data_IF_495081381486
#
_entry.id   IF_495081381486
#
_cell.length_a   1.000
_cell.length_b   1.000
_cell.length_c   1.000
_cell.angle_alpha   90.00
_cell.angle_beta   90.00
_cell.angle_gamma   90.00
#
_symmetry.space_group_name_H-M   'P 1'
#
loop_
_entity.id
_entity.type
_entity.pdbx_description
1 polymer ?
#
# COMPACT_ATOMS: atom_id res chain seq x y z
N UNK A 1 -36.16 -20.15 6.61
CA UNK A 1 -34.92 -19.16 7.79
C UNK A 1 -33.52 -19.12 7.51
N UNK A 2 -32.98 -20.24 7.92
CA UNK A 2 -31.29 -19.87 7.52
C UNK A 2 -31.07 -19.83 6.48
N UNK A 3 -31.28 -20.65 5.35
CA UNK A 3 -30.88 -20.26 3.93
C UNK A 3 -30.93 -18.95 3.56
N UNK A 4 -32.42 -18.50 3.43
CA UNK A 4 -32.85 -16.91 3.28
C UNK A 4 -31.51 -15.95 3.94
N UNK A 5 -31.74 -15.95 5.13
CA UNK A 5 -30.55 -15.30 5.87
C UNK A 5 -29.48 -15.45 5.74
N UNK A 6 -29.16 -16.45 5.31
CA UNK A 6 -27.64 -16.44 4.54
C UNK A 6 -27.50 -15.85 3.42
N UNK A 7 -28.35 -15.88 2.25
CA UNK A 7 -28.57 -14.94 1.36
C UNK A 7 -28.59 -13.39 1.38
N UNK A 8 -29.64 -12.91 1.99
CA UNK A 8 -29.64 -11.63 2.21
C UNK A 8 -28.26 -11.13 3.25
N UNK A 9 -27.80 -11.95 4.08
CA UNK A 9 -26.20 -11.77 4.74
C UNK A 9 -25.14 -11.27 3.13
N UNK A 10 -25.21 -12.37 2.31
CA UNK A 10 -24.05 -12.02 0.92
C UNK A 10 -24.70 -11.11 0.20
N UNK A 11 -25.91 -10.65 0.02
CA UNK A 11 -26.13 -9.45 -0.71
C UNK A 11 -26.23 -7.86 0.21
N UNK A 12 -26.08 -7.63 1.74
CA UNK A 12 -25.71 -6.52 2.72
C UNK A 12 -23.93 -6.89 2.68
N UNK A 13 -23.11 -8.00 2.20
CA UNK A 13 -21.72 -7.78 2.17
C UNK A 13 -21.69 -7.35 0.74
N UNK A 14 -22.28 -7.46 -0.25
CA UNK A 14 -21.60 -6.93 -1.84
C UNK A 14 -22.06 -5.40 -1.65
N UNK A 15 -23.14 -5.05 -0.52
CA UNK A 15 -23.60 -3.77 -0.96
C UNK A 15 -22.44 -2.82 0.50
N UNK A 16 -21.73 -3.49 1.61
CA UNK A 16 -20.81 -3.37 2.01
C UNK A 16 -19.29 -2.84 0.93
N UNK A 17 -18.78 -3.80 1.08
CA UNK A 17 -18.13 -4.41 0.11
C UNK A 17 -17.70 -3.38 -1.60
N UNK A 18 -19.24 -2.92 -1.73
CA UNK A 18 -19.27 -1.82 -3.22
C UNK A 18 -19.03 -0.66 -2.43
N UNK A 19 -19.59 0.04 -1.27
CA UNK A 19 -18.98 1.00 -0.43
C UNK A 19 -17.94 1.19 -0.61
N UNK A 20 -17.14 0.28 -0.04
CA UNK A 20 -15.12 0.38 -0.03
C UNK A 20 -14.74 0.75 -1.67
N UNK A 21 -15.11 -0.04 -2.24
CA UNK A 21 -14.69 -0.09 -3.58
C UNK A 21 -15.36 1.20 -4.22
N UNK A 22 -16.19 1.86 -4.29
CA UNK A 22 -16.61 3.42 -4.10
C UNK A 22 -15.65 4.23 -3.85
N UNK A 23 -15.47 3.99 -2.44
CA UNK A 23 -14.83 4.90 -1.73
C UNK A 23 -12.80 4.79 -2.04
N UNK A 24 -12.73 3.40 -2.47
CA UNK A 24 -10.96 3.95 -2.76
C UNK A 24 -11.03 3.92 -4.40
N UNK A 25 -11.87 3.90 -4.74
CA UNK A 25 -11.83 4.22 -6.35
C UNK A 25 -11.75 5.46 -6.40
N UNK A 26 -12.83 6.20 -5.71
CA UNK A 26 -13.05 8.18 -5.24
C UNK A 26 -11.68 8.68 -4.86
N UNK A 27 -11.01 7.94 -3.71
CA UNK A 27 -9.72 7.90 -3.56
C UNK A 27 -7.96 7.51 -4.59
N UNK A 28 -8.67 7.09 -5.26
CA UNK A 28 -7.33 7.07 -6.82
C UNK A 28 -7.84 7.97 -7.25
N UNK A 29 -9.09 8.36 -7.96
CA UNK A 29 -9.57 9.08 -8.89
C UNK A 29 -8.73 10.58 -8.90
N UNK A 30 -9.28 10.89 -6.91
CA UNK A 30 -8.32 12.28 -6.14
C UNK A 30 -7.03 12.55 -6.53
N UNK A 31 -5.83 11.38 -6.44
CA UNK A 31 -4.96 11.33 -6.81
C UNK A 31 -4.36 10.67 -8.08
N UNK A 32 -5.30 10.54 -9.26
CA UNK A 32 -4.93 10.32 -10.83
C UNK A 32 -3.75 10.88 -11.29
N UNK A 33 -3.82 12.10 -10.88
CA UNK A 33 -2.74 13.31 -11.59
C UNK A 33 -1.04 12.55 -10.66
N UNK A 34 -1.31 12.62 -9.51
CA UNK A 34 -0.45 12.20 -8.39
C UNK A 34 0.12 10.61 -8.20
N UNK A 35 -0.67 10.13 -9.05
CA UNK A 35 -0.40 8.29 -9.02
C UNK A 35 0.70 8.40 -9.80
N UNK A 36 1.15 8.76 -11.17
CA UNK A 36 2.21 8.79 -11.54
C UNK A 36 3.19 9.43 -10.90
N UNK A 37 2.90 9.83 -9.52
CA UNK A 37 4.05 10.97 -8.88
C UNK A 37 3.66 10.99 -7.59
N UNK A 38 3.47 9.57 -6.83
CA UNK A 38 2.88 9.43 -5.81
C UNK A 38 3.93 10.57 -4.59
N UNK A 39 3.88 11.97 -4.57
CA UNK A 39 4.86 12.50 -3.36
C UNK A 39 4.14 13.72 -2.73
N UNK A 40 2.50 13.42 -2.74
CA UNK A 40 1.51 14.28 -2.34
C UNK A 40 1.48 13.87 -0.65
N UNK A 41 0.91 12.63 -0.47
CA UNK A 41 0.24 12.14 0.59
C UNK A 41 -0.30 11.07 0.94
N UNK A 42 0.87 10.50 2.16
CA UNK A 42 0.76 9.24 2.47
C UNK A 42 0.17 8.67 3.30
N UNK A 43 -1.25 9.70 3.85
CA UNK A 43 -2.03 9.42 4.73
C UNK A 43 -3.32 8.82 3.60
N UNK A 44 -3.54 9.54 2.81
CA UNK A 44 -4.74 9.44 1.59
C UNK A 44 -4.33 7.67 1.13
N UNK A 45 -2.84 7.50 0.51
CA UNK A 45 -2.59 6.35 0.16
C UNK A 45 -2.76 5.21 1.14
N UNK A 46 -2.31 6.04 2.53
CA UNK A 46 -2.58 4.79 3.37
C UNK A 46 -4.54 4.20 3.42
N UNK A 47 -5.02 5.60 3.35
CA UNK A 47 -6.49 5.01 3.55
C UNK A 47 -7.04 4.59 2.03
N UNK A 48 -6.33 4.39 0.86
CA UNK A 48 -6.44 3.94 -0.17
C UNK A 48 -6.11 2.04 -0.19
N UNK A 49 -4.68 2.15 0.68
CA UNK A 49 -4.34 0.71 0.57
C UNK A 49 -5.40 0.07 1.85
N UNK A 50 -5.61 0.71 2.78
CA UNK A 50 -6.56 -0.16 3.66
C UNK A 50 -7.96 -0.56 2.96
N UNK A 51 -8.85 0.23 1.81
CA UNK A 51 -9.84 0.23 1.76
C UNK A 51 -9.66 -0.80 0.60
N UNK A 52 -8.58 -0.74 0.21
CA UNK A 52 -8.68 -1.64 -1.17
C UNK A 52 -8.28 -3.25 -0.13
N UNK A 53 -7.84 -3.16 1.39
CA UNK A 53 -7.55 -4.64 1.96
C UNK A 53 -8.72 -5.07 2.43
N UNK A 54 -9.93 -4.09 2.59
CA UNK A 54 -11.09 -4.23 2.95
C UNK A 54 -11.79 -4.62 1.97
N UNK A 55 -12.17 -3.91 0.83
CA UNK A 55 -13.06 -4.42 -0.27
C UNK A 55 -12.19 -6.07 -0.62
N UNK A 56 -11.36 -6.28 -1.41
CA UNK A 56 -10.89 -7.86 -1.84
C UNK A 56 -10.86 -8.37 -0.71
N UNK A 57 -10.82 -8.59 0.87
CA UNK A 57 -11.46 -9.34 2.14
C UNK A 57 -12.76 -10.25 1.52
N UNK A 58 -13.70 -8.97 1.58
CA UNK A 58 -15.09 -8.89 1.71
C UNK A 58 -15.27 -9.90 0.32
N UNK A 59 -14.63 -8.99 -1.25
CA UNK A 59 -14.80 -9.67 -2.15
C UNK A 59 -14.74 -11.52 -2.46
N UNK A 60 -13.30 -11.72 -1.76
CA UNK A 60 -12.72 -13.16 -1.69
C UNK A 60 -13.97 -14.19 -0.93
N UNK A 61 -14.13 -13.55 0.11
CA UNK A 61 -15.32 -14.10 1.46
C UNK A 61 -16.52 -14.42 0.41
N UNK A 62 -17.34 -13.62 -0.21
CA UNK A 62 -18.14 -13.77 -1.29
C UNK A 62 -17.91 -14.81 -2.27
N UNK A 63 -16.94 -14.52 -2.90
CA UNK A 63 -16.66 -15.48 -4.12
C UNK A 63 -16.82 -17.24 -3.50
N UNK A 64 -16.04 -17.16 -2.53
CA UNK A 64 -16.22 -18.55 -1.78
C UNK A 64 -17.36 -19.09 -1.30
N UNK A 65 -18.41 -18.25 -1.10
CA UNK A 65 -19.82 -18.31 -0.66
C UNK A 65 -20.62 -18.69 -2.02
N UNK A 66 -20.54 -18.57 -2.78
CA UNK A 66 -20.99 -18.50 -3.95
C UNK A 66 -20.59 -19.70 -4.46
N UNK A 67 -19.10 -20.00 -4.64
CA UNK A 67 -18.28 -21.18 -4.81
C UNK A 67 -19.13 -22.28 -3.99
N UNK A 68 -19.42 -22.35 -3.01
CA UNK A 68 -20.32 -23.27 -2.03
C UNK A 68 -21.29 -23.58 -2.55
N UNK A 69 -21.99 -22.49 -2.58
CA UNK A 69 -23.71 -22.80 -3.34
C UNK A 69 -23.45 -23.35 -4.44
N UNK A 70 -22.63 -22.90 -5.28
CA UNK A 70 -22.29 -23.99 -6.62
C UNK A 70 -22.36 -24.96 -6.64
N UNK A 71 -21.14 -25.52 -5.45
CA UNK A 71 -20.97 -27.35 -5.09
C UNK A 71 -21.76 -27.35 -4.62
N UNK A 72 -22.74 -26.87 -3.49
CA UNK A 72 -23.71 -27.70 -2.88
C UNK A 72 -24.68 -27.94 -3.88
N UNK A 73 -25.08 -27.44 -4.85
CA UNK A 73 -26.16 -27.55 -5.84
C UNK A 73 -25.57 -28.68 -7.30
N UNK A 74 -24.40 -28.41 -7.40
CA UNK A 74 -23.97 -29.33 -8.40
C UNK A 74 -23.68 -30.33 -7.78
N UNK A 75 -23.20 -30.94 -6.64
CA UNK A 75 -22.63 -31.94 -6.23
C UNK A 75 -23.66 -32.88 -4.79
N UNK A 76 -24.08 -31.42 -4.18
CA UNK A 76 -25.23 -32.42 -3.34
C UNK A 76 -26.48 -32.66 -3.84
N UNK A 77 -27.31 -31.80 -4.93
CA UNK A 77 -28.14 -31.95 -5.43
C UNK A 77 -29.37 -31.09 -5.12
N UNK A 78 -29.23 -30.23 -4.56
CA UNK A 78 -30.23 -29.37 -3.41
C UNK A 78 -30.93 -28.79 -4.37
N UNK A 79 -32.60 -28.74 -4.74
CA UNK A 79 -33.04 -27.99 -5.67
C UNK A 79 -33.45 -26.93 -5.31
N UNK A 80 -33.35 -26.80 -3.72
CA UNK A 80 -33.78 -25.18 -3.49
C UNK A 80 -32.33 -24.25 -3.31
N UNK A 81 -31.23 -24.31 -3.49
CA UNK A 81 -30.05 -23.79 -3.79
C UNK A 81 -30.08 -22.68 -5.22
N UNK A 82 -31.01 -23.41 -6.58
CA UNK A 82 -30.87 -22.96 -7.60
C UNK A 82 -32.11 -22.47 -8.40
N UNK A 83 -32.75 -21.41 -8.67
CA UNK A 83 -33.70 -20.89 -9.58
C UNK A 83 -32.51 -20.62 -10.84
N UNK A 84 -33.45 -21.35 -12.19
CA UNK A 84 -32.28 -21.28 -13.37
C UNK A 84 -31.79 -20.03 -14.54
N UNK A 85 -32.88 -18.90 -14.07
CA UNK A 85 -32.66 -17.49 -14.82
C UNK A 85 -31.57 -16.91 -14.81
N UNK A 86 -31.48 -16.19 -13.33
CA UNK A 86 -30.87 -15.49 -12.94
C UNK A 86 -29.86 -15.77 -12.41
N UNK A 87 -29.39 -16.49 -12.30
CA UNK A 87 -27.85 -17.52 -11.78
C UNK A 87 -26.72 -17.81 -12.63
N UNK A 88 -27.03 -17.99 -13.59
CA UNK A 88 -26.19 -18.06 -14.56
C UNK A 88 -25.35 -16.25 -14.90
N UNK A 89 -25.99 -15.61 -15.17
CA UNK A 89 -25.52 -14.51 -15.53
C UNK A 89 -24.37 -13.98 -14.21
N UNK A 90 -24.96 -14.06 -13.11
CA UNK A 90 -24.30 -13.62 -11.35
C UNK A 90 -23.61 -14.68 -11.46
N UNK A 91 -23.31 -15.87 -12.08
CA UNK A 91 -22.12 -16.56 -11.56
C UNK A 91 -21.21 -16.74 -12.81
N UNK A 92 -21.56 -16.25 -13.94
CA UNK A 92 -20.53 -15.88 -15.04
C UNK A 92 -19.93 -14.75 -14.99
N UNK A 93 -21.03 -14.26 -15.29
CA UNK A 93 -20.42 -12.35 -15.94
C UNK A 93 -19.88 -11.86 -14.12
N UNK A 94 -21.44 -11.81 -13.21
CA UNK A 94 -21.00 -11.34 -12.00
C UNK A 94 -19.82 -12.24 -10.96
N UNK A 95 -19.16 -13.32 -11.24
CA UNK A 95 -18.55 -14.12 -10.48
C UNK A 95 -17.25 -14.73 -10.93
N UNK A 96 -17.13 -15.42 -12.08
CA UNK A 96 -15.80 -15.72 -12.96
C UNK A 96 -15.31 -14.13 -13.69
N UNK A 97 -16.00 -13.42 -14.51
CA UNK A 97 -15.65 -12.37 -15.08
C UNK A 97 -14.98 -11.40 -13.90
N UNK A 98 -15.71 -11.11 -12.73
CA UNK A 98 -14.96 -10.50 -11.64
C UNK A 98 -13.86 -10.93 -10.64
N UNK A 99 -14.12 -12.23 -10.45
CA UNK A 99 -13.01 -12.47 -9.63
C UNK A 99 -11.71 -12.21 -10.65
N UNK A 100 -11.50 -12.40 -11.83
CA UNK A 100 -10.45 -12.32 -12.69
C UNK A 100 -9.93 -11.27 -12.69
N UNK A 101 -11.14 -9.76 -12.99
CA UNK A 101 -10.37 -8.71 -13.12
C UNK A 101 -9.78 -7.99 -11.75
N UNK A 102 -10.86 -8.46 -10.52
CA UNK A 102 -10.26 -8.32 -9.32
C UNK A 102 -8.92 -8.95 -9.03
N UNK A 103 -9.01 -10.24 -9.35
CA UNK A 103 -7.58 -10.88 -9.05
C UNK A 103 -6.67 -10.49 -9.61
N UNK A 104 -6.36 -9.71 -10.74
CA UNK A 104 -5.63 -9.13 -12.09
C UNK A 104 -4.98 -8.29 -11.04
N UNK A 105 -5.92 -7.04 -10.51
CA UNK A 105 -5.56 -5.78 -10.20
C UNK A 105 -5.06 -6.15 -9.00
N UNK A 106 -5.34 -7.28 -7.93
CA UNK A 106 -4.61 -7.40 -7.07
C UNK A 106 -3.11 -8.30 -6.72
N UNK A 107 -3.09 -9.51 -7.76
CA UNK A 107 -1.72 -9.76 -7.76
C UNK A 107 -0.70 -8.39 -8.21
N UNK A 108 -1.10 -7.52 -9.31
CA UNK A 108 -0.20 -6.48 -10.02
C UNK A 108 -0.03 -5.53 -8.45
N UNK A 109 -1.00 -5.49 -7.62
CA UNK A 109 -0.77 -4.54 -6.51
C UNK A 109 -0.37 -5.15 -5.72
N UNK A 110 0.14 -6.29 -5.08
CA UNK A 110 0.85 -7.21 -4.27
C UNK A 110 1.93 -7.52 -4.89
N UNK A 111 2.55 -7.87 -6.04
CA UNK A 111 3.50 -8.21 -6.30
C UNK A 111 4.54 -7.48 -7.58
N UNK A 112 3.53 -6.70 -7.92
CA UNK A 112 4.36 -5.69 -9.46
C UNK A 112 4.13 -4.24 -8.84
N UNK A 113 4.82 -3.73 -7.97
CA UNK A 113 4.34 -2.55 -7.59
C UNK A 113 4.65 -1.29 -8.33
N UNK A 114 5.97 -1.53 -9.27
CA UNK A 114 6.40 -0.66 -9.75
C UNK A 114 5.15 -0.12 -11.04
N UNK A 115 4.44 -1.45 -11.56
CA UNK A 115 3.63 -1.92 -12.60
C UNK A 115 2.40 -0.41 -12.17
N UNK A 116 1.63 -0.75 -11.06
CA UNK A 116 0.71 -0.55 -10.37
C UNK A 116 1.13 1.44 -9.96
N UNK A 117 2.20 2.09 -10.08
CA UNK A 117 2.57 3.10 -10.08
C UNK A 117 2.56 3.92 -11.45
N UNK A 118 3.09 2.89 -12.39
CA UNK A 118 3.37 3.10 -14.06
C UNK A 118 1.76 3.82 -14.47
N UNK A 119 1.12 2.42 -14.12
CA UNK A 119 -0.01 2.20 -14.80
C UNK A 119 -1.59 1.85 -13.75
N UNK A 120 -1.62 2.22 -12.89
CA UNK A 120 -2.65 2.69 -12.07
C UNK A 120 -3.81 3.13 -12.67
N UNK A 121 -3.52 3.88 -13.23
CA UNK A 121 -4.75 4.58 -13.86
C UNK A 121 -5.68 3.89 -15.04
N UNK A 122 -4.99 2.85 -15.09
CA UNK A 122 -5.70 1.82 -15.98
C UNK A 122 -5.80 0.25 -14.77
N UNK A 123 -4.81 0.11 -14.62
CA UNK A 123 -5.67 -0.86 -13.58
C UNK A 123 -6.28 -0.74 -12.55
N UNK A 124 -6.50 0.36 -12.07
CA UNK A 124 -7.61 0.60 -10.90
C UNK A 124 -9.10 0.45 -11.12
N UNK A 125 -9.11 1.30 -12.48
CA UNK A 125 -10.58 0.81 -12.93
C UNK A 125 -10.73 -0.34 -13.34
N UNK A 126 -10.12 -1.46 -13.83
CA UNK A 126 -11.06 -2.72 -13.84
C UNK A 126 -10.59 -3.90 -12.98
N UNK A 127 -10.47 -3.40 -11.94
CA UNK A 127 -10.60 -4.10 -10.51
C UNK A 127 -12.23 -3.51 -10.65
N UNK A 128 -12.32 -1.72 -10.33
CA UNK A 128 -13.57 -1.19 -9.94
C UNK A 128 -14.69 -1.69 -10.75
N UNK A 129 -14.65 -1.88 -12.17
CA UNK A 129 -15.13 -2.60 -12.95
C UNK A 129 -15.66 -3.84 -12.64
N UNK A 130 -15.05 -5.36 -12.15
CA UNK A 130 -15.10 -6.46 -11.80
C UNK A 130 -16.37 -6.14 -10.51
N UNK A 131 -15.69 -5.40 -9.47
CA UNK A 131 -16.68 -4.84 -8.54
C UNK A 131 -17.84 -4.56 -8.37
N UNK A 132 -18.16 -3.28 -9.75
CA UNK A 132 -19.73 -2.85 -10.09
C UNK A 132 -19.98 -4.28 -10.86
N UNK A 133 -19.64 -4.93 -11.67
CA UNK A 133 -20.20 -6.12 -12.14
C UNK A 133 -20.55 -7.45 -11.31
N UNK A 134 -19.94 -7.72 -10.61
CA UNK A 134 -20.55 -8.38 -8.78
C UNK A 134 -21.39 -7.73 -8.25
N UNK A 135 -21.51 -6.19 -8.21
CA UNK A 135 -22.65 -6.05 -7.50
C UNK A 135 -23.65 -5.62 -7.67
N UNK A 136 -23.88 -5.42 -9.19
CA UNK A 136 -25.39 -5.05 -10.29
C UNK A 136 -25.50 -6.65 -10.30
N UNK A 137 -24.92 -7.73 -10.82
CA UNK A 137 -25.50 -8.71 -10.84
C UNK A 137 -26.10 -9.36 -9.89
N UNK A 138 -25.48 -9.41 -8.73
CA UNK A 138 -25.83 -9.76 -7.07
C UNK A 138 -27.33 -8.99 -6.93
N UNK A 139 -27.36 -7.95 -7.13
CA UNK A 139 -28.50 -6.94 -7.33
C UNK A 139 -29.64 -7.53 -8.06
N UNK A 140 -29.43 -7.59 -9.29
CA UNK A 140 -29.95 -8.35 -10.07
C UNK A 140 -30.67 -9.52 -10.04
N UNK A 141 -29.93 -10.52 -9.78
CA UNK A 141 -30.39 -11.74 -9.12
C UNK A 141 -31.07 -11.94 -8.07
N UNK A 142 -31.00 -10.88 -6.81
CA UNK A 142 -31.41 -11.20 -5.86
C UNK A 142 -33.06 -10.32 -5.80
N UNK A 143 -33.38 -9.19 -6.48
CA UNK A 143 -34.55 -8.04 -6.17
C UNK A 143 -35.22 -8.72 -7.60
N UNK A 144 -34.97 -9.55 -8.47
CA UNK A 144 -35.61 -9.74 -10.21
C UNK A 144 -35.81 -11.67 -9.45
N UNK A 145 -35.20 -12.10 -9.12
CA UNK A 145 -35.18 -13.60 -9.14
C UNK A 145 -35.48 -14.40 -8.11
N UNK A 146 -34.54 -13.91 -7.12
CA UNK A 146 -34.99 -14.17 -5.72
C UNK A 146 -35.86 -13.90 -4.74
N UNK A 147 -36.00 -12.75 -4.47
CA UNK A 147 -37.28 -11.87 -3.81
C UNK A 147 -38.92 -12.12 -4.24
N UNK A 148 -38.75 -12.04 -5.60
CA UNK A 148 -39.86 -12.42 -6.33
C UNK A 148 -40.66 -14.14 -5.76
N UNK A 149 -39.46 -14.78 -6.25
CA UNK A 149 -39.79 -16.37 -5.62
C UNK A 149 -40.25 -16.49 -3.75
N UNK A 150 -39.47 -15.37 -3.18
CA UNK A 150 -39.67 -15.90 -1.34
C UNK A 150 -41.03 -15.56 -1.35
N UNK A 151 -41.27 -14.07 -1.96
CA UNK A 151 -42.41 -13.46 -1.92
C UNK A 151 -44.13 -13.93 -2.59
N UNK A 152 -43.88 -15.02 -3.06
CA UNK A 152 -44.54 -16.24 -3.69
C UNK A 152 -44.86 -17.40 -2.70
N UNK A 153 -44.13 -17.35 -2.18
CA UNK A 153 -43.64 -18.13 -0.72
C UNK A 153 -44.32 -17.94 0.40
N UNK A 154 -44.72 -16.63 0.32
CA UNK A 154 -45.06 -16.03 1.72
C UNK A 154 -43.60 -15.54 2.78
N UNK A 155 -42.63 -15.21 2.10
CA UNK A 155 -41.59 -14.88 2.58
C UNK A 155 -40.97 -13.71 2.48
N UNK A 156 -40.30 -12.47 3.23
CA UNK A 156 -40.08 -10.98 3.12
C UNK A 156 -38.59 -11.12 3.59
N UNK A 157 -37.76 -10.16 2.77
CA UNK A 157 -36.81 -9.54 3.63
C UNK A 157 -36.39 -9.15 4.15
N UNK A 158 -35.55 -9.01 5.26
CA UNK A 158 -35.55 -8.78 6.84
C UNK A 158 -34.43 -7.23 7.00
N UNK A 159 -33.02 -7.52 6.37
CA UNK A 159 -32.01 -7.07 6.98
C UNK A 159 -31.79 -6.02 5.49
N UNK A 160 -31.52 -6.85 4.62
CA UNK A 160 -32.02 -5.71 3.26
C UNK A 160 -32.37 -4.67 2.49
N UNK A 161 -32.53 -3.54 2.04
CA UNK A 161 -33.69 -2.69 1.64
C UNK A 161 -34.40 -3.63 0.47
N UNK A 162 -35.59 -3.42 1.33
CA UNK A 162 -36.92 -4.15 -0.03
C UNK A 162 -36.79 -3.36 -1.14
N UNK A 163 -36.06 -2.74 -1.29
CA UNK A 163 -35.92 -1.55 -2.81
C UNK A 163 -34.48 -1.91 -3.57
N UNK A 164 -34.75 -2.44 -4.70
CA UNK A 164 -34.20 -2.24 -5.46
C UNK A 164 -33.04 -1.36 -5.83
N UNK A 165 -34.04 -0.21 -5.86
CA UNK A 165 -33.48 1.39 -6.04
C UNK A 165 -32.42 2.18 -4.76
N UNK A 166 -33.25 1.24 -3.47
CA UNK A 166 -32.29 1.79 -2.52
C UNK A 166 -31.11 0.90 -2.20
N UNK A 167 -31.28 -0.38 -2.38
CA UNK A 167 -29.72 -1.21 -2.25
C UNK A 167 -28.58 -0.49 -3.44
N UNK A 168 -29.41 -0.12 -4.59
CA UNK A 168 -28.21 0.09 -5.85
C UNK A 168 -27.87 1.69 -5.20
N UNK A 169 -28.67 2.79 -4.61
CA UNK A 169 -27.91 4.08 -4.34
C UNK A 169 -27.32 3.97 -3.29
N UNK A 170 -27.40 3.11 -2.03
CA UNK A 170 -26.76 3.29 -0.61
C UNK A 170 -25.23 3.14 -0.66
N UNK A 171 -24.85 2.31 -1.53
CA UNK A 171 -23.39 1.89 -1.93
C UNK A 171 -22.85 3.34 -2.20
N UNK A 172 -23.28 4.39 -3.08
CA UNK A 172 -22.85 5.55 -3.24
C UNK A 172 -22.88 6.57 -2.70
N UNK A 173 -23.83 6.69 -1.89
CA UNK A 173 -23.69 7.64 -1.28
C UNK A 173 -22.98 7.70 0.52
N UNK A 174 -22.87 6.07 0.90
CA UNK A 174 -21.89 5.69 2.08
C UNK A 174 -20.29 5.44 1.41
N UNK A 175 -19.85 5.57 0.08
CA UNK A 175 -19.13 5.43 -0.33
C UNK A 175 -18.56 6.92 -0.56
N UNK A 176 -19.39 7.67 -0.66
CA UNK A 176 -18.87 9.06 -0.99
C UNK A 176 -18.74 9.62 0.33
N UNK A 177 -19.32 9.11 1.42
CA UNK A 177 -18.89 9.45 2.66
C UNK A 177 -17.97 9.43 3.43
N UNK A 178 -17.12 8.00 3.15
CA UNK A 178 -16.21 7.33 3.48
C UNK A 178 -15.40 8.34 2.68
N UNK A 179 -14.81 8.49 1.68
CA UNK A 179 -14.11 9.17 0.58
C UNK A 179 -14.19 10.67 1.47
N UNK A 180 -15.11 11.06 1.93
CA UNK A 180 -15.28 12.95 2.48
C UNK A 180 -14.56 12.55 3.73
N UNK A 181 -15.00 11.28 4.60
CA UNK A 181 -14.04 11.35 5.86
C UNK A 181 -12.55 11.27 5.58
N UNK A 182 -12.34 10.71 4.42
CA UNK A 182 -10.67 10.60 4.06
C UNK A 182 -10.24 11.93 3.93
N UNK A 183 -10.90 12.41 3.43
CA UNK A 183 -10.79 14.23 3.33
C UNK A 183 -10.55 14.69 4.06
N UNK A 184 -11.59 14.66 5.19
CA UNK A 184 -11.63 15.45 6.59
C UNK A 184 -10.34 14.99 7.36
N UNK A 185 -9.86 13.79 7.43
CA UNK A 185 -8.92 13.40 8.13
C UNK A 185 -7.91 13.52 8.16
N UNK A 186 -7.14 13.77 6.43
CA UNK A 186 -6.70 14.83 5.79
C UNK A 186 -6.44 15.90 6.11
N UNK A 187 -7.59 16.81 6.12
CA UNK A 187 -7.86 17.94 6.78
C UNK A 187 -7.18 18.67 7.79
N UNK A 188 -7.31 17.44 8.65
CA UNK A 188 -7.36 17.76 10.22
C UNK A 188 -5.82 17.48 10.37
N UNK A 189 -5.57 16.84 9.49
CA UNK A 189 -3.93 16.41 9.77
C UNK A 189 -2.86 17.14 9.02
N UNK A 190 -3.77 18.11 8.35
CA UNK A 190 -3.00 19.37 7.44
C UNK A 190 -2.95 20.27 8.17
N UNK A 191 -3.84 20.43 9.27
CA UNK A 191 -3.80 21.71 10.04
C UNK A 191 -2.55 21.65 11.06
N UNK A 192 -1.97 20.30 10.97
CA UNK A 192 -0.42 20.23 11.48
C UNK A 192 0.12 20.88 10.67
N UNK A 193 0.99 21.59 10.70
CA UNK A 193 1.98 22.70 9.88
C UNK A 193 3.66 22.13 9.77
N UNK A 194 3.36 20.49 9.40
CA UNK A 194 4.82 19.95 9.57
C UNK A 194 5.31 19.40 8.16
N UNK A 195 3.93 18.80 7.85
CA UNK A 195 4.76 18.12 6.90
C UNK A 195 5.15 18.93 5.31
N UNK A 196 4.92 19.98 5.23
CA UNK A 196 5.22 20.62 3.77
C UNK A 196 6.90 21.29 4.50
N UNK A 197 7.08 21.48 5.76
CA UNK A 197 8.14 22.09 6.37
C UNK A 197 9.16 21.15 6.54
N UNK A 198 8.76 19.82 6.82
CA UNK A 198 9.78 18.85 6.92
C UNK A 198 9.86 18.26 5.30
N UNK A 199 9.49 18.19 4.54
CA UNK A 199 9.30 18.14 3.06
C UNK A 199 11.00 19.30 2.67
N UNK A 200 10.49 20.13 2.65
CA UNK A 200 11.15 21.29 2.64
C UNK A 200 12.29 21.46 3.43
N UNK A 201 12.13 21.31 4.69
CA UNK A 201 14.14 20.90 5.30
C UNK A 201 14.49 19.73 4.94
N UNK A 202 14.19 18.34 4.78
CA UNK A 202 14.52 17.51 4.03
C UNK A 202 15.15 17.76 2.90
N UNK A 203 14.47 18.67 1.77
CA UNK A 203 14.93 19.30 0.88
C UNK A 203 16.33 20.25 0.80
N UNK A 204 16.47 20.96 1.94
CA UNK A 204 17.45 21.87 2.23
C UNK A 204 18.16 21.14 3.10
N UNK A 205 18.24 20.32 3.82
CA UNK A 205 19.21 19.75 4.19
C UNK A 205 20.11 18.75 3.29
N UNK A 206 19.25 18.27 2.40
CA UNK A 206 19.85 17.64 1.43
C UNK A 206 20.23 17.85 0.26
N UNK A 207 19.71 19.57 0.17
CA UNK A 207 20.90 20.39 -0.36
C UNK A 207 22.13 20.43 -0.22
N UNK A 208 22.19 20.78 1.19
CA UNK A 208 23.64 20.90 1.68
C UNK A 208 24.36 20.23 1.77
N UNK A 209 23.70 18.38 2.08
CA UNK A 209 24.66 17.47 2.25
C UNK A 209 24.78 16.77 0.65
N UNK A 210 24.23 17.32 -0.22
CA UNK A 210 24.74 16.74 -1.59
C UNK A 210 25.80 17.90 -2.38
N UNK A 211 25.82 18.93 -1.95
CA UNK A 211 26.99 20.17 -2.12
C UNK A 211 27.96 19.68 -1.31
N UNK A 212 27.96 19.75 -0.26
CA UNK A 212 28.89 19.10 0.87
C UNK A 212 29.79 17.82 0.10
N UNK A 213 29.09 16.54 -0.15
CA UNK A 213 29.20 15.11 -0.50
C UNK A 213 30.13 15.57 -2.46
N UNK A 214 29.29 16.29 -2.50
CA UNK A 214 29.52 16.69 -4.21
C UNK A 214 31.23 17.21 -4.21
N UNK A 215 31.14 18.37 -3.10
CA UNK A 215 32.44 19.04 -3.40
C UNK A 215 33.43 18.46 -2.46
N UNK A 216 33.14 17.60 -1.49
CA UNK A 216 33.90 16.37 -0.73
C UNK A 216 34.42 15.45 -1.47
N UNK A 217 34.12 14.96 -2.91
CA UNK A 217 34.51 13.94 -3.68
C UNK A 217 35.35 14.51 -4.85
N UNK A 218 35.26 15.69 -4.83
CA UNK A 218 35.93 15.96 -6.16
C UNK A 218 37.34 16.71 -5.49
N UNK A 219 36.81 17.04 -3.92
CA UNK A 219 38.43 17.78 -3.10
C UNK A 219 39.16 16.47 -2.53
N UNK A 220 38.39 14.97 -2.50
CA UNK A 220 39.41 14.71 -1.55
C UNK A 220 38.87 13.05 -2.26
N UNK A 221 38.69 13.03 -2.95
CA UNK A 221 38.23 11.37 -3.02
C UNK A 221 37.11 11.04 -3.00
N UNK A 222 36.34 9.78 -3.52
CA UNK A 222 35.43 8.76 -2.70
C UNK A 222 35.55 8.31 -1.42
N UNK A 223 36.77 7.91 -1.14
CA UNK A 223 37.27 7.12 -0.19
C UNK A 223 37.44 7.55 1.32
N UNK A 224 37.51 9.13 1.13
CA UNK A 224 38.41 10.10 2.49
C UNK A 224 36.67 10.39 2.90
N UNK A 225 35.41 10.38 1.99
CA UNK A 225 34.03 10.15 2.54
C UNK A 225 34.08 9.10 3.78
N UNK A 226 34.09 7.67 3.18
CA UNK A 226 33.79 6.91 4.18
C UNK A 226 34.54 6.52 5.08
N UNK A 227 35.81 6.63 5.22
CA UNK A 227 37.02 7.04 5.97
C UNK A 227 36.50 8.56 6.98
N UNK A 228 36.17 9.11 7.20
CA UNK A 228 35.65 10.26 7.76
C UNK A 228 34.98 10.82 8.19
N UNK A 229 33.58 10.64 7.20
CA UNK A 229 32.62 11.22 7.54
C UNK A 229 31.63 10.19 8.00
N UNK A 230 31.41 8.97 8.08
CA UNK A 230 30.80 8.19 7.94
C UNK A 230 30.80 7.66 9.66
N UNK A 231 32.08 7.30 10.19
CA UNK A 231 31.88 7.57 11.42
C UNK A 231 31.42 8.38 12.46
N UNK A 232 32.08 9.99 11.90
CA UNK A 232 31.17 10.91 12.66
C UNK A 232 29.64 11.16 11.64
N UNK A 233 29.19 10.72 11.67
CA UNK A 233 27.78 10.41 10.75
C UNK A 233 27.38 9.48 12.42
N UNK A 234 27.68 8.47 12.61
CA UNK A 234 26.75 8.25 13.89
C UNK A 234 27.22 8.82 15.59
N UNK A 235 27.70 9.72 15.53
CA UNK A 235 27.68 10.58 16.39
C UNK A 235 26.47 11.73 16.63
N UNK A 236 26.35 12.54 15.48
CA UNK A 236 25.49 13.44 14.86
C UNK A 236 23.72 12.33 14.72
N UNK A 237 23.56 11.34 14.97
CA UNK A 237 22.71 10.24 14.75
C UNK A 237 22.48 9.62 15.77
N UNK A 238 23.36 9.53 16.79
CA UNK A 238 23.08 9.67 18.42
C UNK A 238 22.54 10.56 19.05
N UNK A 239 22.69 11.85 18.89
CA UNK A 239 22.34 12.72 19.36
C UNK A 239 20.91 13.67 19.21
N UNK A 240 20.56 13.34 17.14
CA UNK A 240 18.94 13.54 17.01
C UNK A 240 18.54 12.49 16.84
N UNK A 241 18.95 11.28 17.49
CA UNK A 241 17.84 10.13 17.48
C UNK A 241 17.47 10.28 19.80
N UNK A 242 18.23 10.64 20.15
CA UNK A 242 18.23 10.64 21.09
C UNK A 242 16.98 11.49 21.64
N UNK A 243 16.94 12.57 21.15
CA UNK A 243 16.08 13.80 20.43
C UNK A 243 14.56 13.34 20.79
N UNK A 244 14.60 12.07 19.79
CA UNK A 244 13.53 11.36 19.57
C UNK A 244 12.74 10.44 20.15
N UNK A 245 13.59 10.18 21.22
CA UNK A 245 12.99 9.27 22.12
C UNK A 245 14.22 7.92 22.30
N UNK A 246 14.90 7.95 20.99
CA UNK A 246 15.37 6.30 20.95
C UNK A 246 17.15 6.49 21.64
N UNK A 247 17.26 5.52 22.03
CA UNK A 247 18.59 5.62 22.72
C UNK A 247 19.63 4.41 21.95
N UNK A 248 20.14 5.04 21.23
CA UNK A 248 21.19 4.31 19.99
C UNK A 248 22.15 3.16 20.70
N UNK A 249 22.49 3.72 21.79
CA UNK A 249 23.30 2.30 22.91
C UNK A 249 22.53 1.49 23.21
N UNK A 250 21.09 1.18 23.28
CA UNK A 250 20.48 -0.13 23.36
C UNK A 250 20.96 -0.96 21.74
N UNK A 251 21.28 -0.21 20.69
CA UNK A 251 21.38 -1.04 19.49
C UNK A 251 22.95 -1.63 19.24
N UNK A 252 24.22 -1.01 20.13
CA UNK A 252 25.27 -1.76 20.08
C UNK A 252 25.20 -2.94 20.82
N UNK A 253 24.20 -3.23 21.99
CA UNK A 253 23.80 -4.19 22.91
C UNK A 253 23.22 -5.53 21.52
N UNK A 254 23.18 -5.09 20.51
CA UNK A 254 22.21 -6.46 19.28
C UNK A 254 23.35 -6.43 18.82
N UNK A 255 22.66 -7.91 17.56
CA UNK A 255 23.61 -8.29 16.45
C UNK A 255 23.46 -7.01 15.95
N UNK A 256 24.11 -7.40 14.93
CA UNK A 256 23.98 -5.89 13.39
C UNK A 256 22.97 -6.19 12.63
N UNK A 257 22.35 -7.34 12.42
CA UNK A 257 21.17 -7.63 11.97
C UNK A 257 20.21 -7.21 12.88
N UNK A 258 20.13 -7.34 13.86
CA UNK A 258 18.87 -7.06 14.88
C UNK A 258 19.08 -5.15 15.25
N UNK A 259 20.00 -5.09 15.20
CA UNK A 259 20.29 -3.21 15.40
C UNK A 259 19.55 -2.67 14.18
N UNK A 260 20.11 -3.29 12.81
CA UNK A 260 19.75 -2.88 11.61
C UNK A 260 18.28 -2.76 11.64
N UNK A 261 17.36 -3.87 11.83
CA UNK A 261 15.91 -4.04 11.95
C UNK A 261 15.18 -2.96 12.87
N UNK A 262 15.88 -2.70 13.81
CA UNK A 262 15.25 -1.91 14.81
C UNK A 262 15.32 -0.66 14.54
N UNK A 263 16.39 -0.55 13.65
CA UNK A 263 16.68 1.43 13.63
C UNK A 263 15.54 1.09 12.34
N UNK A 264 15.03 0.28 11.31
CA UNK A 264 14.49 0.65 10.11
C UNK A 264 13.12 0.66 10.44
N UNK A 265 12.42 -0.06 11.62
CA UNK A 265 10.99 -0.29 12.13
C UNK A 265 10.88 1.30 12.61
N UNK A 266 12.52 2.69 13.26
CA UNK A 266 11.98 3.61 13.43
C UNK A 266 11.90 4.54 12.14
N UNK A 267 12.65 4.02 11.00
CA UNK A 267 12.29 5.13 9.85
C UNK A 267 11.29 4.80 9.46
N UNK A 268 10.50 3.91 9.33
CA UNK A 268 8.55 3.87 9.38
C UNK A 268 8.40 4.30 10.20
N UNK A 269 8.35 4.22 11.11
CA UNK A 269 7.59 5.14 12.46
C UNK A 269 6.96 6.31 12.58
N UNK A 270 8.05 7.29 12.13
CA UNK A 270 8.75 8.76 11.79
C UNK A 270 7.93 9.03 10.48
N UNK A 271 7.49 8.09 9.66
CA UNK A 271 6.93 8.60 8.06
C UNK A 271 7.88 9.08 7.31
N UNK A 272 8.93 8.95 7.25
CA UNK A 272 10.11 9.51 6.24
C UNK A 272 10.26 8.39 5.12
N UNK A 273 9.72 7.21 5.33
CA UNK A 273 9.35 5.83 4.38
C UNK A 273 8.49 4.81 4.83
N UNK A 274 7.72 4.55 4.23
CA UNK A 274 6.35 3.16 4.31
C UNK A 274 7.26 2.00 4.38
N UNK A 275 8.60 1.66 4.55
CA UNK A 275 9.55 0.61 4.36
C UNK A 275 10.38 0.66 4.05
N UNK A 276 11.48 0.19 4.77
CA UNK A 276 13.09 -0.02 4.88
C UNK A 276 13.38 -1.16 4.85
N UNK A 277 13.64 -2.13 3.77
CA UNK A 277 13.96 -3.58 4.17
C UNK A 277 15.49 -3.84 3.73
N UNK A 278 15.98 -4.44 4.74
CA UNK A 278 17.27 -5.01 4.73
C UNK A 278 17.22 -6.47 4.29
N UNK A 279 18.31 -7.06 2.76
CA UNK A 279 18.48 -8.18 2.39
C UNK A 279 19.25 -8.75 2.60
N UNK A 280 20.25 -9.52 3.51
CA UNK A 280 21.58 -9.94 3.55
C UNK A 280 21.65 -11.00 2.49
N UNK A 281 22.67 -10.73 1.65
CA UNK A 281 23.38 -11.56 0.52
C UNK A 281 24.12 -12.17 1.19
N UNK A 282 24.84 -12.19 2.01
CA UNK A 282 25.82 -13.10 2.79
C UNK A 282 26.05 -12.52 4.29
N UNK A 283 27.30 -13.11 5.28
CA UNK A 283 27.16 -12.02 5.99
C UNK A 283 28.10 -11.18 6.07
N UNK A 284 28.68 -10.84 4.82
CA UNK A 284 29.38 -9.69 4.73
C UNK A 284 28.57 -8.66 3.67
N UNK A 285 27.35 -9.10 2.87
CA UNK A 285 26.88 -8.48 2.08
C UNK A 285 25.57 -7.82 2.13
N UNK A 286 25.01 -6.83 2.33
CA UNK A 286 23.64 -6.79 2.45
C UNK A 286 22.96 -5.30 1.85
N UNK A 287 22.14 -5.89 1.12
CA UNK A 287 21.17 -4.81 0.30
C UNK A 287 19.99 -4.22 1.15
N UNK A 288 19.95 -2.58 0.85
CA UNK A 288 18.73 -1.36 1.54
C UNK A 288 18.08 -0.82 0.55
N UNK A 289 16.93 -1.58 0.54
CA UNK A 289 15.69 -0.78 -0.31
C UNK A 289 15.37 -0.12 0.26
N UNK A 290 14.62 1.00 0.16
CA UNK A 290 13.55 2.28 0.66
C UNK A 290 12.30 2.24 -0.39
N UNK A 291 11.21 2.38 -0.03
CA UNK A 291 9.99 1.85 -0.43
C UNK A 291 9.26 3.58 -0.11
N UNK A 292 8.93 4.36 -0.94
CA UNK A 292 7.81 4.93 -0.65
C UNK A 292 8.77 6.05 0.40
N UNK A 293 9.51 6.49 -0.03
CA UNK A 293 10.80 7.82 0.74
C UNK A 293 10.50 8.78 0.39
N UNK A 294 10.55 10.04 1.49
CA UNK A 294 10.28 11.23 0.97
C UNK A 294 12.12 11.58 0.17
N UNK A 295 12.72 11.20 0.54
CA UNK A 295 14.48 11.27 0.03
C UNK A 295 14.13 11.08 -1.54
N UNK A 296 13.61 10.23 -1.75
CA UNK A 296 13.48 9.41 -3.24
C UNK A 296 12.77 10.42 -3.67
N UNK A 297 11.91 11.16 -3.50
CA UNK A 297 10.87 11.71 -4.25
C UNK A 297 11.36 13.45 -4.40
N UNK A 298 12.27 13.23 -3.44
CA UNK A 298 12.67 14.88 -3.93
C UNK A 298 14.11 14.46 -4.87
N UNK A 299 14.59 13.38 -4.71
CA UNK A 299 15.44 12.84 -5.46
C UNK A 299 15.06 12.66 -7.64
N UNK A 300 14.31 12.08 -7.29
CA UNK A 300 13.10 11.99 -8.49
C UNK A 300 13.25 13.21 -9.62
N UNK A 301 13.77 14.27 -9.40
CA UNK A 301 13.98 15.66 -9.71
C UNK A 301 15.26 15.56 -10.75
N UNK A 302 16.26 15.36 -9.87
CA UNK A 302 17.73 14.99 -10.61
C UNK A 302 17.85 14.15 -11.99
N UNK A 303 18.82 14.64 -13.01
CA UNK A 303 18.99 13.76 -13.90
C UNK A 303 19.96 12.16 -13.50
N UNK A 304 19.68 11.37 -14.65
CA UNK A 304 20.34 10.55 -13.87
C UNK A 304 21.92 10.63 -13.67
N UNK A 305 22.52 11.32 -15.02
CA UNK A 305 24.23 11.37 -14.26
C UNK A 305 24.45 12.34 -13.23
N UNK A 306 23.49 13.34 -13.00
CA UNK A 306 23.71 13.51 -11.44
C UNK A 306 23.44 12.70 -10.31
N UNK A 307 23.25 11.03 -10.75
CA UNK A 307 22.65 10.19 -9.79
C UNK A 307 23.38 9.20 -9.76
N UNK A 308 24.36 9.56 -10.65
CA UNK A 308 25.19 8.20 -11.38
C UNK A 308 25.92 7.42 -9.99
N UNK A 309 26.43 8.45 -9.42
CA UNK A 309 27.64 8.30 -7.58
C UNK A 309 27.22 8.49 -6.52
N UNK A 310 25.50 8.72 -6.39
CA UNK A 310 24.64 9.54 -5.64
C UNK A 310 24.35 8.21 -4.47
N UNK A 311 24.64 8.29 -3.50
CA UNK A 311 24.14 7.32 -1.72
C UNK A 311 23.01 7.99 -1.09
N UNK A 312 21.76 6.30 -1.00
CA UNK A 312 20.82 7.22 -0.38
C UNK A 312 21.21 7.63 0.82
N UNK A 313 20.51 8.24 1.83
CA UNK A 313 20.93 8.67 3.33
C UNK A 313 20.53 7.27 3.96
N UNK A 314 19.12 6.89 3.79
CA UNK A 314 19.41 5.25 5.01
C UNK A 314 20.34 4.31 4.43
N UNK A 315 21.32 4.11 3.71
CA UNK A 315 22.43 3.41 3.44
C UNK A 315 23.40 4.06 4.10
N UNK A 316 23.93 5.51 4.34
CA UNK A 316 24.43 6.01 5.13
C UNK A 316 24.34 5.91 6.69
N UNK A 317 22.99 5.73 6.84
CA UNK A 317 22.87 5.54 8.14
C UNK A 317 23.22 4.36 8.89
N UNK A 318 22.90 3.10 8.16
CA UNK A 318 23.37 1.81 8.05
C UNK A 318 24.63 1.01 8.19
N UNK A 319 25.08 2.12 7.40
CA UNK A 319 26.89 1.48 7.36
C UNK A 319 27.36 2.65 8.31
N UNK A 320 26.72 3.53 9.14
CA UNK A 320 27.10 4.12 10.11
C UNK A 320 27.18 3.22 11.44
N UNK A 321 25.58 2.50 11.36
CA UNK A 321 25.43 1.77 12.68
C UNK A 321 26.16 0.35 12.21
N UNK A 322 26.61 -0.09 11.27
CA UNK A 322 27.27 -1.50 11.25
C UNK A 322 28.63 -1.27 11.34
N UNK A 323 28.81 -0.16 10.72
CA UNK A 323 30.79 0.43 11.26
C UNK A 323 30.63 0.62 12.86
N UNK A 324 29.80 1.18 13.36
CA UNK A 324 30.24 1.24 14.90
C UNK A 324 29.53 0.08 15.58
N UNK A 325 28.78 -0.76 15.48
CA UNK A 325 28.69 -2.38 15.87
C UNK A 325 29.82 -3.16 15.67
N UNK A 326 30.68 -2.95 14.39
CA UNK A 326 31.60 -4.27 13.88
C UNK A 326 33.08 -3.82 14.34
N UNK A 327 32.99 -2.22 14.37
CA UNK A 327 34.42 -1.77 14.16
C UNK A 327 34.72 -2.08 12.87
N UNK A 328 34.33 -2.48 12.19
CA UNK A 328 34.80 -2.57 10.72
C UNK A 328 34.23 -1.54 9.07
N UNK A 329 35.17 -1.42 8.30
CA UNK A 329 34.98 -0.44 6.97
C UNK A 329 33.96 -1.03 6.25
N UNK A 330 32.90 -0.08 5.80
CA UNK A 330 31.57 -0.53 4.49
C UNK A 330 32.02 -0.31 3.30
N UNK A 331 32.27 -0.82 2.50
CA UNK A 331 32.19 -0.30 0.82
C UNK A 331 30.73 -0.45 0.51
N UNK A 332 30.02 0.89 0.14
CA UNK A 332 28.78 1.39 -0.53
C UNK A 332 29.20 1.45 -2.09
N UNK A 333 27.80 0.99 -2.65
CA UNK A 333 27.92 0.97 -4.25
C UNK A 333 26.85 2.36 -4.67
N UNK A 334 27.10 2.84 -5.73
CA UNK A 334 25.84 4.00 -5.64
C UNK A 334 24.82 3.47 -5.72
N UNK A 335 24.04 4.12 -5.48
CA UNK A 335 22.03 3.96 -4.76
C UNK A 335 21.28 3.73 -6.51
N UNK A 336 20.56 2.66 -6.68
CA UNK A 336 19.60 2.91 -7.78
C UNK A 336 18.42 3.44 -7.25
N UNK A 337 18.49 4.85 -7.67
CA UNK A 337 17.33 5.48 -7.28
C UNK A 337 16.12 5.34 -8.61
N UNK A 338 14.87 5.23 -7.71
CA UNK A 338 13.56 5.46 -8.80
C UNK A 338 12.58 6.61 -7.91
N UNK A 339 11.40 6.67 -8.70
CA UNK A 339 10.71 7.33 -8.35
C UNK A 339 9.95 7.72 -6.75
N UNK A 340 10.12 6.76 -6.24
CA UNK A 340 9.72 6.40 -4.87
C UNK A 340 10.34 5.83 -3.80
N UNK A 341 11.59 5.36 -4.12
CA UNK A 341 12.52 4.66 -3.28
C UNK A 341 14.04 4.30 -3.86
N UNK A 342 14.87 4.13 -3.07
CA UNK A 342 16.32 3.23 -3.37
C UNK A 342 16.87 2.13 -3.18
N UNK A 343 17.47 1.66 -3.94
CA UNK A 343 18.07 0.34 -3.65
C UNK A 343 19.84 0.41 -3.45
N UNK A 344 20.58 0.29 -2.45
CA UNK A 344 21.93 0.37 -2.41
C UNK A 344 22.53 -1.00 -1.56
N UNK A 345 23.63 -1.22 -2.11
CA UNK A 345 24.41 -2.74 -1.65
C UNK A 345 25.35 -2.21 -0.76
N UNK A 346 25.73 -2.92 0.25
CA UNK A 346 26.96 -2.59 0.57
C UNK A 346 27.76 -3.79 1.26
N UNK A 347 28.94 -3.42 1.53
CA UNK A 347 29.73 -4.83 1.21
C UNK A 347 30.33 -4.39 3.26
N UNK A 348 30.52 -5.37 4.18
CA UNK A 348 32.10 -4.93 4.94
C UNK A 348 32.83 -5.55 5.13
N UNK A 349 33.68 -5.00 4.96
CA UNK A 349 35.64 -4.90 4.34
C UNK A 349 36.27 -5.57 5.73
N UNK A 350 37.16 -6.53 5.54
CA UNK A 350 38.13 -7.24 6.56
C UNK A 350 39.25 -5.91 6.73
#
# INVERSE_FOLDING_TARGET
>A
MFLELWVELMILQTIIGYCFALANEFIGLYNIKDLNRLKGDFETVRFHKRFGWIEISIFYALFIQCMYMLYAHVVAGDPNLFIPSGIWAHTWIGGLIASIMVTFKFIIARFKKDNIYLYGQYIGPIGFFGWSLAHWTSLYNFYFVVLPHWNSLGRVATIVPNSFVWAAVIPFIVGLGLFVFVLYKRGSEMKEKSRFAFNQIAFLLHGVTFGYEKSAKELLGTPALFKFVVPRTYEFIEKMMTMSGLNMRKLEKLSLSDALKEFMKMAEKIGMAEKVKIKWESEKSFTIESVNCSTAQVRSVMTKEELTHAICPWAIFAASIANKITGKELRMEPSEFNEIGALTKLTIID
#
